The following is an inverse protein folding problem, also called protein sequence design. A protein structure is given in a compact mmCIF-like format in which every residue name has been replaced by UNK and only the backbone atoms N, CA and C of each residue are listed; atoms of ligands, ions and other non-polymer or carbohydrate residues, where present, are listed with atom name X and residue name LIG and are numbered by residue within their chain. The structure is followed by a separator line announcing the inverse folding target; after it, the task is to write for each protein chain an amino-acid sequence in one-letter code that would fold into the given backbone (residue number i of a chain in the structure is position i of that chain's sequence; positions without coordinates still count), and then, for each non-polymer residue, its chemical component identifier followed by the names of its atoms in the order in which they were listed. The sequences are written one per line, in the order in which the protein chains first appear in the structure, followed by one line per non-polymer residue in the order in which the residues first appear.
data_IF_404266978518
#
_entry.id   IF_404266978518
#
_cell.length_a   1.000
_cell.length_b   1.000
_cell.length_c   1.000
_cell.angle_alpha   90.00
_cell.angle_beta   90.00
_cell.angle_gamma   90.00
#
_symmetry.space_group_name_H-M   'P 1'
#
loop_
_entity.id
_entity.type
_entity.pdbx_description
1 polymer ?
#
# COMPACT_ATOMS: atom_id res chain seq x y z
N UNK A 1 25.19 46.11 61.88
CA UNK A 1 25.89 45.14 61.19
C UNK A 1 24.71 43.84 61.17
N UNK A 2 24.23 43.17 60.31
CA UNK A 2 23.38 41.77 60.34
C UNK A 2 21.99 42.20 59.71
N UNK A 3 22.02 41.30 58.41
CA UNK A 3 20.67 41.22 57.79
C UNK A 3 19.52 40.77 57.89
N UNK A 4 18.52 40.70 57.45
CA UNK A 4 17.51 39.75 57.30
C UNK A 4 16.98 39.30 55.71
N UNK A 5 17.13 37.84 55.72
CA UNK A 5 17.25 37.21 54.64
C UNK A 5 15.76 37.25 53.80
N UNK A 6 15.84 37.72 52.67
CA UNK A 6 14.90 37.86 51.58
C UNK A 6 14.48 36.23 50.64
N UNK A 7 13.30 35.79 50.72
CA UNK A 7 12.83 34.83 50.11
C UNK A 7 12.80 34.77 48.82
N UNK A 8 13.53 34.57 48.16
CA UNK A 8 12.94 34.42 46.67
C UNK A 8 12.48 32.84 46.29
N UNK A 9 11.32 32.57 45.99
CA UNK A 9 10.88 31.69 45.47
C UNK A 9 10.90 31.41 44.06
N UNK A 10 10.94 30.34 43.58
CA UNK A 10 11.71 30.42 41.89
C UNK A 10 10.54 30.84 41.22
N UNK A 11 10.54 31.89 39.66
CA UNK A 11 9.95 32.12 38.89
C UNK A 11 9.39 30.78 37.60
N UNK A 12 8.39 30.68 37.97
CA UNK A 12 8.05 29.32 37.72
C UNK A 12 7.88 29.77 35.83
N UNK A 13 9.09 29.47 35.30
CA UNK A 13 8.97 29.48 33.56
C UNK A 13 7.79 28.18 33.58
N UNK A 14 6.85 28.56 33.22
CA UNK A 14 5.20 28.34 32.42
C UNK A 14 5.68 28.16 31.08
N UNK A 15 6.53 26.70 30.73
CA UNK A 15 6.51 26.28 29.04
C UNK A 15 5.02 26.21 29.11
N UNK A 16 4.44 26.91 27.81
CA UNK A 16 2.95 26.85 27.40
C UNK A 16 3.61 25.67 26.42
N UNK A 17 3.42 24.35 26.86
CA UNK A 17 3.55 23.46 25.85
C UNK A 17 2.21 23.41 24.65
N UNK A 18 2.96 24.44 23.86
CA UNK A 18 2.33 24.02 22.31
C UNK A 18 2.24 22.66 22.10
N UNK A 19 1.28 22.35 22.34
CA UNK A 19 0.35 21.54 21.35
C UNK A 19 0.83 21.32 20.11
N UNK A 20 2.02 21.44 19.04
CA UNK A 20 1.90 21.33 18.31
C UNK A 20 1.37 20.25 17.70
N UNK A 21 0.35 21.18 16.97
CA UNK A 21 -1.11 20.01 15.95
C UNK A 21 0.05 19.24 15.40
N UNK A 22 0.55 17.77 15.53
CA UNK A 22 1.52 17.23 14.63
C UNK A 22 1.28 17.69 13.13
N UNK A 23 2.25 18.29 12.59
CA UNK A 23 1.96 18.19 11.16
C UNK A 23 1.71 16.93 10.45
N UNK A 24 0.74 17.28 9.78
CA UNK A 24 -0.05 16.37 9.14
C UNK A 24 0.38 15.88 7.41
N UNK A 25 1.58 16.38 6.94
CA UNK A 25 2.43 16.22 5.68
C UNK A 25 3.24 14.51 5.93
N UNK A 26 3.68 14.22 7.15
CA UNK A 26 4.52 12.94 6.84
C UNK A 26 3.20 11.54 6.41
N UNK A 27 2.32 11.56 7.09
CA UNK A 27 1.60 10.43 7.07
C UNK A 27 0.79 9.46 6.18
N UNK A 28 1.25 9.95 5.22
CA UNK A 28 0.82 9.41 3.32
C UNK A 28 1.83 8.54 2.82
N UNK A 29 3.13 8.80 2.85
CA UNK A 29 4.25 8.34 2.06
C UNK A 29 4.73 6.88 2.85
N UNK A 30 4.47 6.30 4.03
CA UNK A 30 4.96 5.00 4.57
C UNK A 30 3.83 3.58 4.03
N UNK A 31 2.96 4.11 3.59
CA UNK A 31 1.73 3.36 2.86
C UNK A 31 1.88 2.96 1.50
N UNK A 32 1.78 4.27 1.01
CA UNK A 32 1.66 4.73 -0.32
C UNK A 32 3.09 3.77 -0.71
N UNK A 33 3.94 4.44 -0.05
CA UNK A 33 5.48 3.44 -1.12
C UNK A 33 5.36 2.17 -1.27
N UNK A 34 5.13 1.35 -0.02
CA UNK A 34 5.00 0.05 -0.45
C UNK A 34 3.76 -0.29 -1.42
N UNK A 35 2.72 0.53 -1.77
CA UNK A 35 1.41 0.29 -2.63
C UNK A 35 2.02 0.64 -4.02
N UNK A 36 2.75 1.45 -3.96
CA UNK A 36 3.25 2.04 -5.36
C UNK A 36 4.51 0.77 -6.25
N UNK A 37 5.53 0.13 -5.13
CA UNK A 37 6.08 -0.56 -5.55
C UNK A 37 5.35 -1.91 -5.72
N UNK A 38 4.63 -2.68 -5.34
CA UNK A 38 3.23 -3.46 -5.70
C UNK A 38 2.86 -3.16 -7.04
N UNK A 39 2.90 -2.09 -7.16
CA UNK A 39 1.86 -1.67 -8.64
C UNK A 39 2.73 -1.44 -9.52
N UNK A 40 4.13 -1.28 -9.68
CA UNK A 40 5.66 -1.23 -10.10
C UNK A 40 5.78 -2.82 -10.44
N UNK A 41 5.87 -3.50 -9.40
CA UNK A 41 6.10 -4.62 -9.80
C UNK A 41 5.30 -5.44 -10.38
N UNK A 42 4.29 -5.70 -10.25
CA UNK A 42 3.13 -6.01 -11.09
C UNK A 42 3.17 -5.58 -12.53
N UNK A 43 3.01 -4.26 -12.90
CA UNK A 43 2.86 -3.57 -14.28
C UNK A 43 4.67 -4.20 -14.87
N UNK A 44 6.01 -4.45 -14.14
CA UNK A 44 7.04 -5.22 -14.65
C UNK A 44 6.58 -6.43 -14.60
N UNK A 45 5.96 -7.25 -13.92
CA UNK A 45 5.96 -8.73 -14.32
C UNK A 45 5.28 -9.03 -15.66
N UNK A 46 4.15 -8.52 -15.73
CA UNK A 46 3.84 -8.29 -17.07
C UNK A 46 4.24 -8.01 -18.46
N UNK A 47 5.09 -6.87 -18.47
CA UNK A 47 5.97 -6.42 -19.75
C UNK A 47 6.96 -7.85 -19.81
N UNK A 48 7.45 -8.24 -18.41
CA UNK A 48 8.31 -8.87 -19.17
C UNK A 48 8.30 -10.79 -19.82
N UNK A 49 8.74 -11.23 -20.52
CA UNK A 49 8.42 -12.21 -20.84
C UNK A 49 9.02 -13.45 -19.97
N UNK A 50 9.84 -13.53 -18.95
CA UNK A 50 10.39 -14.38 -18.49
C UNK A 50 9.77 -14.73 -17.10
N UNK A 51 8.97 -15.14 -17.17
CA UNK A 51 7.92 -16.18 -16.04
C UNK A 51 8.43 -17.30 -15.77
N UNK A 52 8.82 -18.07 -16.81
CA UNK A 52 8.97 -19.77 -16.66
C UNK A 52 9.97 -19.41 -17.42
N UNK A 53 11.42 -20.81 -17.21
CA UNK A 53 12.21 -20.76 -17.75
C UNK A 53 12.54 -22.16 -17.93
N UNK A 54 12.68 -22.81 -19.22
CA UNK A 54 12.52 -24.54 -19.51
C UNK A 54 13.86 -24.80 -19.83
N UNK A 55 14.81 -25.56 -19.31
CA UNK A 55 16.07 -26.17 -18.96
C UNK A 55 15.90 -27.87 -19.65
N UNK A 56 16.97 -27.65 -21.11
CA UNK A 56 16.70 -28.84 -21.92
C UNK A 56 15.18 -28.80 -22.74
N UNK A 57 14.85 -30.31 -23.45
CA UNK A 57 14.08 -30.68 -23.88
C UNK A 57 13.92 -30.05 -25.68
N UNK A 58 12.82 -30.16 -26.07
CA UNK A 58 12.53 -29.63 -27.45
C UNK A 58 12.33 -28.31 -28.17
N UNK A 59 12.00 -27.64 -26.53
CA UNK A 59 11.68 -26.04 -26.92
C UNK A 59 12.44 -25.27 -27.34
N UNK A 60 12.29 -24.58 -28.66
CA UNK A 60 13.35 -23.59 -29.31
C UNK A 60 13.79 -22.20 -28.52
N UNK A 61 12.56 -21.97 -27.27
CA UNK A 61 12.57 -20.88 -26.91
C UNK A 61 12.75 -21.28 -25.49
N UNK A 62 13.90 -20.94 -24.49
CA UNK A 62 14.20 -20.94 -22.74
C UNK A 62 13.31 -20.83 -22.50
N UNK A 63 13.13 -19.15 -22.51
CA UNK A 63 11.52 -17.95 -21.90
C UNK A 63 10.80 -18.21 -21.67
N UNK A 64 9.40 -18.33 -21.22
CA UNK A 64 8.31 -18.41 -21.49
C UNK A 64 7.33 -17.67 -20.46
N UNK A 65 6.17 -16.95 -20.62
CA UNK A 65 5.66 -15.87 -20.16
C UNK A 65 4.37 -15.48 -20.95
N UNK A 66 3.30 -14.35 -19.31
CA UNK A 66 2.34 -13.78 -20.29
C UNK A 66 2.51 -13.25 -21.41
N UNK A 67 3.49 -12.39 -22.04
CA UNK A 67 3.55 -11.61 -22.94
C UNK A 67 3.25 -12.58 -24.23
N UNK A 68 3.67 -13.82 -23.99
CA UNK A 68 3.98 -14.81 -25.35
C UNK A 68 1.85 -15.24 -25.87
N UNK A 69 1.24 -14.95 -24.63
CA UNK A 69 -0.19 -15.34 -24.97
C UNK A 69 -1.05 -14.08 -24.92
N UNK A 70 -0.46 -12.99 -24.89
CA UNK A 70 -1.08 -11.85 -25.00
C UNK A 70 -1.24 -11.07 -25.90
N UNK A 71 -0.65 -11.58 -27.00
CA UNK A 71 -0.24 -11.24 -28.55
C UNK A 71 -0.42 -12.54 -29.61
N UNK A 72 0.54 -12.32 -30.43
CA UNK A 72 0.38 -13.46 -31.49
C UNK A 72 1.25 -14.79 -30.78
N UNK A 73 0.87 -15.89 -31.12
CA UNK A 73 1.72 -17.32 -30.47
C UNK A 73 2.06 -17.65 -31.64
N UNK A 74 2.93 -17.81 -31.77
CA UNK A 74 4.30 -18.30 -32.22
C UNK A 74 3.76 -19.90 -32.59
N UNK A 75 3.47 -20.54 -34.28
CA UNK A 75 2.77 -21.76 -33.92
C UNK A 75 4.41 -22.93 -33.40
N UNK A 76 5.26 -21.92 -33.75
CA UNK A 76 6.39 -23.09 -33.14
C UNK A 76 6.26 -23.39 -32.18
N UNK A 77 5.65 -22.89 -31.41
CA UNK A 77 5.78 -23.28 -29.31
C UNK A 77 4.84 -24.26 -29.15
N UNK A 78 3.31 -24.35 -30.27
CA UNK A 78 2.49 -25.87 -30.14
C UNK A 78 3.41 -26.56 -31.00
N UNK A 79 3.89 -26.61 -32.29
CA UNK A 79 4.64 -27.49 -32.89
C UNK A 79 5.84 -28.02 -32.24
N UNK A 80 6.38 -27.48 -31.71
CA UNK A 80 7.41 -28.50 -31.50
C UNK A 80 7.69 -28.65 -29.77
N UNK A 81 6.02 -28.71 -29.60
CA UNK A 81 5.64 -28.86 -28.08
C UNK A 81 6.09 -27.93 -26.62
N UNK A 82 6.87 -27.15 -27.11
CA UNK A 82 6.65 -26.38 -25.85
C UNK A 82 5.47 -26.45 -24.94
N UNK A 83 4.48 -25.86 -25.37
CA UNK A 83 3.64 -25.55 -24.73
C UNK A 83 2.14 -26.43 -25.25
N UNK A 84 1.34 -26.45 -24.13
CA UNK A 84 -0.42 -26.67 -24.51
C UNK A 84 -1.08 -25.80 -24.41
N UNK A 85 -2.47 -26.32 -25.52
CA UNK A 85 -3.13 -25.19 -25.18
C UNK A 85 -3.73 -25.11 -23.76
N UNK A 86 -3.58 -26.53 -22.80
CA UNK A 86 -4.10 -25.72 -21.34
C UNK A 86 -3.24 -24.68 -20.63
N UNK A 87 -2.22 -24.89 -20.85
CA UNK A 87 -0.90 -24.07 -20.88
C UNK A 87 -1.18 -22.68 -20.83
N UNK A 88 -1.67 -22.04 -21.90
CA UNK A 88 -1.84 -21.04 -22.68
C UNK A 88 -3.11 -20.70 -21.54
N UNK A 89 -4.31 -21.15 -21.88
CA UNK A 89 -5.21 -20.60 -20.76
C UNK A 89 -4.79 -20.27 -19.78
N UNK A 90 -4.23 -21.31 -19.07
CA UNK A 90 -3.12 -21.08 -17.37
C UNK A 90 -2.71 -19.59 -17.53
N UNK A 91 -1.72 -19.31 -18.75
CA UNK A 91 -1.13 -17.92 -18.66
C UNK A 91 -2.08 -16.85 -19.06
N UNK A 92 -3.14 -17.24 -19.86
CA UNK A 92 -4.17 -16.31 -19.72
C UNK A 92 -4.76 -15.57 -18.78
N UNK A 93 -4.93 -16.43 -18.04
CA UNK A 93 -6.01 -16.21 -16.70
C UNK A 93 -5.00 -15.53 -15.37
N UNK A 94 -3.56 -15.96 -15.39
CA UNK A 94 -2.62 -15.37 -14.96
C UNK A 94 -2.56 -13.53 -15.29
N UNK A 95 -2.44 -13.52 -16.64
CA UNK A 95 -2.78 -12.31 -17.19
C UNK A 95 -3.90 -11.22 -16.86
N UNK A 96 -4.57 -11.78 -16.84
CA UNK A 96 -6.16 -11.15 -16.23
C UNK A 96 -5.95 -11.00 -14.59
N UNK A 97 -5.59 -12.39 -13.75
CA UNK A 97 -5.58 -11.81 -12.79
C UNK A 97 -4.39 -10.53 -12.33
N UNK A 98 -3.41 -10.71 -13.11
CA UNK A 98 -2.16 -9.56 -12.93
C UNK A 98 -3.16 -8.04 -13.11
N UNK A 99 -3.62 -8.10 -14.18
CA UNK A 99 -4.66 -6.94 -14.83
C UNK A 99 -5.51 -6.65 -13.42
N UNK A 100 -6.13 -7.41 -12.91
CA UNK A 100 -6.86 -7.02 -12.02
C UNK A 100 -6.34 -6.85 -10.60
N UNK A 101 -5.39 -7.50 -10.24
CA UNK A 101 -4.65 -6.90 -9.27
C UNK A 101 -3.61 -5.44 -9.55
N UNK A 102 -3.49 -5.30 -10.86
CA UNK A 102 -2.98 -3.72 -10.94
C UNK A 102 -4.17 -2.59 -10.63
N UNK A 103 -5.70 -3.10 -11.43
CA UNK A 103 -6.64 -2.40 -10.86
C UNK A 103 -7.01 -2.00 -9.49
N UNK A 104 -6.70 -3.03 -8.78
CA UNK A 104 -6.99 -2.86 -7.13
C UNK A 104 -5.94 -2.45 -6.78
N UNK A 105 -4.33 -3.01 -7.28
CA UNK A 105 -3.63 -1.77 -6.28
C UNK A 105 -3.60 -0.38 -6.58
N UNK A 106 -3.93 -0.08 -7.82
CA UNK A 106 -4.41 1.49 -8.03
C UNK A 106 -5.46 1.85 -7.33
N UNK A 107 -6.76 1.28 -6.87
CA UNK A 107 -7.47 2.02 -6.40
C UNK A 107 -7.08 2.18 -4.63
N UNK A 108 -6.46 0.82 -4.39
CA UNK A 108 -5.47 1.12 -2.89
C UNK A 108 -4.84 2.17 -2.68
N UNK A 109 -3.82 2.12 -3.63
CA UNK A 109 -3.11 3.63 -3.69
C UNK A 109 -3.80 4.81 -3.77
N UNK A 110 -4.65 4.99 -4.63
CA UNK A 110 -5.22 6.33 -4.88
C UNK A 110 -6.13 6.63 -3.50
N UNK A 111 -6.64 5.76 -3.13
CA UNK A 111 -7.13 5.43 -1.45
C UNK A 111 -6.42 6.11 -0.65
N UNK A 112 -4.78 5.67 -0.53
CA UNK A 112 -4.04 6.35 0.60
C UNK A 112 -3.29 7.49 0.22
N UNK A 113 -3.41 7.54 -1.23
CA UNK A 113 -3.12 9.25 -1.39
C UNK A 113 -4.13 10.33 -1.38
N UNK A 114 -5.00 9.94 -2.12
CA UNK A 114 -6.22 11.24 -1.94
C UNK A 114 -7.41 11.26 -0.77
N UNK A 115 -7.12 10.74 -0.03
CA UNK A 115 -8.15 10.90 0.91
C UNK A 115 -9.30 10.67 1.11
N UNK A 116 -10.18 9.62 1.28
CA UNK A 116 -11.01 9.61 0.65
C UNK A 116 -12.37 10.92 1.56
N UNK A 117 -13.21 11.66 0.35
CA UNK A 117 -14.22 12.41 0.99
C UNK A 117 -15.45 11.64 0.93
N UNK A 118 -15.82 10.66 0.67
CA UNK A 118 -17.00 10.23 0.99
C UNK A 118 -17.04 8.91 2.20
N UNK A 119 -18.32 8.57 3.17
CA UNK A 119 -17.75 8.12 4.24
C UNK A 119 -17.75 6.33 3.67
N UNK A 120 -17.87 5.62 2.73
CA UNK A 120 -18.19 4.84 1.96
C UNK A 120 -16.67 3.60 1.88
N UNK A 121 -15.89 5.41 1.29
CA UNK A 121 -14.21 5.43 0.99
C UNK A 121 -13.60 5.02 1.91
N UNK A 122 -13.69 6.37 3.32
CA UNK A 122 -13.49 6.11 4.70
C UNK A 122 -13.40 4.68 4.92
N UNK A 123 -14.43 3.81 4.82
CA UNK A 123 -14.59 2.10 5.50
C UNK A 123 -13.34 1.54 4.89
N UNK A 124 -13.38 1.85 3.59
CA UNK A 124 -12.27 0.62 2.29
C UNK A 124 -11.10 0.99 2.82
N UNK A 125 -10.52 2.23 3.13
CA UNK A 125 -9.45 2.10 3.58
C UNK A 125 -9.09 1.95 4.81
N UNK A 126 -9.80 1.66 6.04
CA UNK A 126 -9.61 1.39 7.28
C UNK A 126 -9.54 -0.03 6.98
N UNK A 127 -9.77 -0.25 6.25
CA UNK A 127 -9.95 -2.10 6.31
C UNK A 127 -8.48 -2.88 5.82
N UNK A 128 -7.86 -1.88 5.05
CA UNK A 128 -6.71 -2.33 4.18
C UNK A 128 -7.09 -2.71 2.50
N UNK A 129 -8.73 -3.53 2.62
CA UNK A 129 -9.49 -4.58 1.70
C UNK A 129 -8.57 -4.88 0.60
N UNK A 130 -8.53 -4.05 -0.20
CA UNK A 130 -8.01 -3.83 -1.26
C UNK A 130 -6.51 -4.38 -1.76
N UNK A 131 -5.66 -3.78 -0.62
CA UNK A 131 -4.27 -4.24 -0.63
C UNK A 131 -4.03 -6.21 -0.09
N UNK A 132 -5.45 -6.85 1.03
CA UNK A 132 -5.61 -7.43 1.29
C UNK A 132 -6.18 -8.40 0.29
N UNK A 133 -6.85 -7.92 -0.65
CA UNK A 133 -7.29 -8.70 -2.42
C UNK A 133 -6.36 -9.16 -3.08
N UNK A 134 -5.83 -7.63 -3.17
CA UNK A 134 -4.29 -8.13 -3.81
C UNK A 134 -2.99 -9.22 -3.79
N UNK A 135 -2.98 -9.44 -2.29
CA UNK A 135 -2.00 -10.59 -1.60
C UNK A 135 -2.95 -11.96 -2.18
N UNK A 136 -4.32 -11.83 -2.08
CA UNK A 136 -4.52 -13.51 -2.09
C UNK A 136 -5.03 -13.58 -3.45
N UNK A 137 -4.67 -12.43 -4.42
CA UNK A 137 -4.49 -12.37 -5.73
C UNK A 137 -2.80 -12.70 -6.20
N UNK A 138 -2.12 -12.50 -5.56
CA UNK A 138 -0.45 -12.80 -6.11
C UNK A 138 -0.33 -14.09 -5.58
N UNK A 139 -1.17 -14.75 -4.17
CA UNK A 139 -1.03 -16.24 -4.23
C UNK A 139 -1.96 -16.95 -5.01
N UNK A 140 -2.71 -16.48 -5.75
CA UNK A 140 -2.97 -17.38 -6.86
C UNK A 140 -2.61 -17.38 -7.82
N UNK A 141 -2.53 -16.03 -7.98
CA UNK A 141 -1.09 -15.83 -9.85
C UNK A 141 -0.16 -16.79 -9.06
N UNK A 142 0.78 -17.15 -8.18
CA UNK A 142 2.00 -18.16 -7.72
C UNK A 142 1.35 -19.37 -7.86
N UNK A 143 0.29 -19.66 -7.20
CA UNK A 143 -0.35 -21.51 -7.68
C UNK A 143 -0.71 -21.56 -9.39
N UNK A 144 -1.20 -20.69 -9.84
CA UNK A 144 -1.45 -20.83 -11.38
C UNK A 144 0.22 -20.84 -11.95
N UNK A 145 1.57 -20.01 -11.81
CA UNK A 145 2.42 -20.12 -12.33
C UNK A 145 3.18 -21.92 -11.71
N UNK A 146 2.47 -22.02 -10.64
CA UNK A 146 2.99 -23.86 -10.21
C UNK A 146 2.65 -24.68 -11.21
N UNK A 147 0.99 -24.45 -11.11
CA UNK A 147 0.48 -25.00 -11.98
C UNK A 147 0.87 -25.17 -13.38
N UNK A 148 1.51 -24.34 -14.08
CA UNK A 148 1.93 -24.29 -15.97
C UNK A 148 2.56 -24.81 -15.28
N UNK A 149 3.55 -24.51 -14.63
CA UNK A 149 5.56 -25.39 -14.59
C UNK A 149 5.09 -26.98 -14.79
N UNK A 150 4.41 -27.34 -14.00
CA UNK A 150 3.90 -28.55 -13.59
C UNK A 150 3.20 -29.38 -15.41
N UNK A 151 2.51 -28.45 -16.10
CA UNK A 151 2.45 -29.09 -17.16
C UNK A 151 3.29 -28.85 -18.28
N UNK A 152 4.15 -27.98 -17.98
CA UNK A 152 5.39 -27.79 -19.29
C UNK A 152 6.26 -28.87 -19.32
N UNK A 153 6.36 -29.00 -17.68
CA UNK A 153 7.85 -30.48 -17.49
C UNK A 153 7.02 -31.59 -17.87
N UNK A 154 5.67 -32.09 -17.69
CA UNK A 154 4.85 -33.28 -17.82
C UNK A 154 4.77 -33.66 -19.42
N UNK A 155 4.84 -32.39 -20.15
CA UNK A 155 4.38 -32.13 -21.70
C UNK A 155 5.69 -32.68 -22.53
N UNK A 156 6.90 -32.01 -21.65
CA UNK A 156 8.43 -31.86 -22.18
C UNK A 156 9.34 -33.47 -21.65
N UNK A 157 8.83 -34.15 -20.54
CA UNK A 157 8.81 -35.34 -19.70
C UNK A 157 8.10 -36.15 -21.13
N UNK A 158 6.80 -36.41 -21.88
CA UNK A 158 6.50 -37.12 -22.90
C UNK A 158 7.48 -36.97 -24.09
N UNK A 159 8.12 -35.50 -24.71
CA UNK A 159 8.51 -35.18 -25.79
C UNK A 159 10.33 -34.81 -25.90
N UNK A 160 10.67 -35.95 -24.70
CA UNK A 160 11.99 -36.17 -24.81
C UNK A 160 12.93 -36.05 -26.16
N UNK A 161 14.00 -35.31 -26.00
CA UNK A 161 14.80 -34.97 -27.47
C UNK A 161 16.12 -36.54 -27.40
N UNK A 162 16.34 -36.50 -26.19
CA UNK A 162 17.52 -37.95 -26.49
C UNK A 162 16.51 -38.56 -25.06
N UNK A 163 17.39 -39.69 -25.18
CA UNK A 163 16.76 -40.72 -24.27
C UNK A 163 17.72 -40.49 -22.72
N UNK A 164 17.78 -39.76 -21.74
CA UNK A 164 18.52 -39.47 -20.96
C UNK A 164 18.74 -38.13 -20.37
N UNK A 165 18.34 -37.43 -21.12
CA UNK A 165 18.75 -35.97 -20.79
C UNK A 165 17.56 -35.44 -19.70
N UNK A 166 17.94 -34.59 -18.82
CA UNK A 166 17.60 -34.03 -17.76
C UNK A 166 16.88 -32.63 -17.91
N UNK A 167 15.51 -32.59 -17.73
CA UNK A 167 14.95 -31.98 -18.12
C UNK A 167 13.93 -31.04 -16.81
N UNK A 168 14.04 -29.73 -16.74
CA UNK A 168 13.68 -29.32 -15.41
C UNK A 168 12.77 -27.72 -15.63
N UNK A 169 11.99 -27.11 -14.82
CA UNK A 169 11.50 -25.89 -15.42
C UNK A 169 11.90 -24.68 -13.99
N UNK A 170 12.36 -23.75 -14.29
CA UNK A 170 12.49 -22.81 -13.04
C UNK A 170 11.67 -21.64 -13.31
N UNK A 171 11.22 -21.19 -12.13
CA UNK A 171 10.35 -19.96 -12.19
C UNK A 171 11.76 -18.86 -12.45
N UNK A 172 11.49 -17.87 -13.08
CA UNK A 172 12.01 -16.69 -13.61
C UNK A 172 11.88 -15.24 -13.33
N UNK A 173 12.22 -14.04 -13.41
CA UNK A 173 12.03 -12.78 -12.61
C UNK A 173 10.69 -12.34 -12.46
N UNK A 174 9.74 -12.19 -13.63
CA UNK A 174 8.56 -11.94 -13.19
C UNK A 174 7.42 -12.97 -12.32
N UNK A 175 7.74 -13.87 -11.59
CA UNK A 175 7.01 -15.44 -10.97
C UNK A 175 8.26 -14.26 -9.30
N UNK A 176 9.39 -13.98 -9.72
CA UNK A 176 9.82 -12.93 -8.10
C UNK A 176 8.86 -11.85 -7.74
N UNK A 177 8.73 -10.90 -9.15
CA UNK A 177 8.06 -9.72 -9.05
C UNK A 177 6.74 -9.79 -8.59
N UNK A 178 5.93 -10.60 -9.40
CA UNK A 178 4.92 -10.83 -8.40
C UNK A 178 4.71 -11.24 -6.87
N UNK A 179 5.67 -11.97 -6.42
CA UNK A 179 5.95 -12.70 -5.20
C UNK A 179 6.31 -11.01 -4.24
N UNK A 180 7.17 -10.39 -4.93
CA UNK A 180 7.55 -9.11 -4.20
C UNK A 180 6.53 -8.20 -3.82
N UNK A 181 5.80 -8.36 -5.04
CA UNK A 181 4.56 -7.05 -4.91
C UNK A 181 3.19 -7.37 -3.59
N UNK A 182 2.95 -8.88 -3.97
CA UNK A 182 2.06 -9.69 -2.38
C UNK A 182 2.74 -9.25 -1.46
N UNK A 183 4.14 -9.37 -1.21
CA UNK A 183 5.12 -8.93 0.13
C UNK A 183 4.99 -7.53 0.44
N UNK A 184 5.14 -6.60 -0.69
CA UNK A 184 5.09 -4.72 -0.46
C UNK A 184 3.81 -4.93 -0.46
N UNK A 185 2.73 -5.76 -0.98
CA UNK A 185 1.05 -4.87 -0.51
C UNK A 185 0.87 -6.14 0.94
N UNK A 186 1.50 -6.76 1.14
CA UNK A 186 1.50 -7.30 2.77
C UNK A 186 2.08 -6.07 4.01
N UNK A 187 2.77 -5.47 3.35
CA UNK A 187 3.74 -4.57 3.93
C UNK A 187 2.65 -3.24 4.42
N UNK A 188 2.31 -2.64 2.70
CA UNK A 188 0.96 -1.43 2.61
C UNK A 188 -0.06 -2.22 3.89
N UNK A 189 -0.60 -2.69 3.90
CA UNK A 189 -1.96 -3.94 5.03
C UNK A 189 -1.24 -3.38 6.43
N UNK A 190 -0.52 -4.09 6.83
CA UNK A 190 0.51 -3.61 7.92
C UNK A 190 0.68 -2.41 8.49
N UNK A 191 1.24 -1.39 7.51
CA UNK A 191 1.34 0.27 7.79
C UNK A 191 0.13 0.79 8.08
N UNK A 192 -0.98 0.20 7.50
CA UNK A 192 -2.33 1.06 7.43
C UNK A 192 -3.06 0.85 8.32
N UNK A 193 -2.88 -0.78 8.80
CA UNK A 193 -3.35 -1.35 10.10
C UNK A 193 -3.09 -0.94 11.38
N UNK A 194 -1.87 -0.66 11.70
CA UNK A 194 -1.22 0.31 12.73
C UNK A 194 -1.03 1.47 12.82
N UNK A 195 -1.36 2.04 11.43
CA UNK A 195 -1.71 3.34 11.75
C UNK A 195 -2.76 3.87 12.70
N UNK A 196 -3.13 4.16 13.54
CA UNK A 196 -4.07 5.15 14.64
C UNK A 196 -4.68 6.05 14.11
N UNK A 197 -5.85 5.60 13.09
CA UNK A 197 -7.06 6.04 12.83
C UNK A 197 -7.42 6.34 13.67
N UNK A 198 -8.04 7.78 13.96
CA UNK A 198 -9.08 8.61 15.01
C UNK A 198 -10.05 8.08 14.55
N UNK A 199 -11.08 7.29 15.65
CA UNK A 199 -12.51 7.08 15.66
C UNK A 199 -13.42 8.35 14.80
N UNK A 200 -14.30 8.28 14.41
CA UNK A 200 -15.15 8.64 13.76
C UNK A 200 -15.85 9.82 15.05
N UNK A 201 -15.81 9.58 16.08
CA UNK A 201 -15.97 10.13 17.42
C UNK A 201 -14.80 10.81 17.94
N UNK A 202 -13.29 10.62 17.65
CA UNK A 202 -12.53 11.55 17.99
C UNK A 202 -12.45 12.18 16.74
N UNK A 203 -12.76 11.92 15.93
CA UNK A 203 -12.59 13.05 14.27
C UNK A 203 -13.52 14.35 14.72
N UNK A 204 -14.68 13.62 15.16
CA UNK A 204 -15.30 14.53 15.59
C UNK A 204 -15.40 15.67 16.63
N UNK A 205 -14.71 14.86 17.83
CA UNK A 205 -14.00 15.69 18.88
C UNK A 205 -13.16 16.82 18.45
N UNK A 206 -12.17 16.03 17.68
CA UNK A 206 -10.85 17.34 17.55
C UNK A 206 -12.09 18.43 16.15
N UNK A 207 -12.99 18.39 15.19
CA UNK A 207 -13.75 19.00 14.34
C UNK A 207 -14.31 19.97 15.75
N UNK A 208 -15.12 19.60 16.81
CA UNK A 208 -15.41 20.43 17.76
C UNK A 208 -14.41 21.34 18.12
N UNK A 209 -13.67 20.46 18.75
CA UNK A 209 -12.41 20.81 19.16
C UNK A 209 -12.01 22.55 18.54
N UNK A 210 -11.59 22.15 16.97
CA UNK A 210 -11.01 23.21 16.37
C UNK A 210 -12.06 24.14 15.95
N UNK A 211 -13.18 24.05 16.07
CA UNK A 211 -14.44 24.94 16.38
C UNK A 211 -14.17 25.77 17.27
N UNK A 212 -13.94 25.10 18.21
CA UNK A 212 -13.78 25.88 20.04
C UNK A 212 -12.38 26.71 19.91
N UNK A 213 -11.94 26.43 19.10
CA UNK A 213 -10.08 26.63 19.47
C UNK A 213 -10.44 28.07 18.34
N UNK A 214 -11.26 28.15 17.57
CA UNK A 214 -11.40 28.98 16.19
C UNK A 214 -12.36 30.02 16.80
N UNK A 215 -13.29 29.56 17.54
CA UNK A 215 -13.93 30.67 18.26
C UNK A 215 -13.29 31.34 19.14
N UNK A 216 -12.68 30.68 20.04
CA UNK A 216 -11.99 31.48 21.54
C UNK A 216 -10.82 32.17 20.65
N UNK A 217 -10.31 32.15 19.58
CA UNK A 217 -9.74 33.40 19.24
C UNK A 217 -10.18 34.25 18.75
N UNK A 218 -11.91 34.69 18.13
CA UNK A 218 -12.35 35.75 17.86
C UNK A 218 -12.92 36.78 18.68
N UNK A 219 -12.43 35.76 19.99
CA UNK A 219 -12.87 37.08 21.46
C UNK A 219 -11.98 37.87 21.26
N UNK A 220 -11.81 39.16 21.17
CA UNK A 220 -10.60 40.11 22.04
C UNK A 220 -10.57 39.95 23.34
N UNK A 221 -9.09 39.09 23.40
CA UNK A 221 -8.44 39.05 24.69
C UNK A 221 -8.12 40.56 25.71
N UNK A 222 -8.99 41.66 24.89
CA UNK A 222 -8.60 42.87 25.58
C UNK A 222 -9.66 43.90 26.58
N UNK A 223 -10.72 42.76 26.71
CA UNK A 223 -12.05 43.40 27.52
C UNK A 223 -12.23 43.00 29.30
N UNK A 224 -11.52 42.13 29.53
CA UNK A 224 -10.92 42.08 31.07
C UNK A 224 -10.05 42.56 31.53
N UNK A 225 -9.04 43.08 31.35
CA UNK A 225 -8.22 44.00 32.69
C UNK A 225 -8.26 45.34 32.62
N UNK A 226 -8.66 45.92 32.26
CA UNK A 226 -8.88 47.40 32.21
C UNK A 226 -10.32 47.88 32.76
N UNK A 227 -11.37 47.44 33.48
CA UNK A 227 -12.44 47.63 34.53
C UNK A 227 -12.64 47.44 35.37
N UNK A 228 -12.19 46.18 36.12
CA UNK A 228 -11.76 46.13 37.63
C UNK A 228 -11.69 47.24 38.49
N UNK A 229 -11.61 48.60 38.33
CA UNK A 229 -11.16 49.76 39.29
C UNK A 229 -11.82 51.11 39.09
N UNK A 230 -12.92 51.18 38.61
CA UNK A 230 -13.77 52.15 38.67
C UNK A 230 -14.39 52.38 40.31
N UNK A 231 -13.88 53.03 41.16
CA UNK A 231 -15.17 52.99 42.11
C UNK A 231 -16.25 53.67 41.99
N UNK A 232 -17.06 53.67 42.98
CA UNK A 232 -18.64 53.97 42.56
C UNK A 232 -18.91 55.44 42.72
N UNK A 233 -18.95 56.15 41.99
CA UNK A 233 -19.15 57.91 42.25
C UNK A 233 -19.58 58.25 43.75
N UNK A 234 -19.21 59.23 44.63
CA UNK A 234 -19.02 59.51 45.44
C UNK A 234 -20.89 60.39 45.71
N UNK A 235 -21.41 60.03 46.94
CA UNK A 235 -23.10 60.46 47.06
C UNK A 235 -22.61 62.33 47.42
N UNK A 236 -23.43 63.12 46.93
CA UNK A 236 -23.39 64.14 47.49
C UNK A 236 -24.52 64.39 48.76
N UNK A 237 -24.23 65.23 49.45
CA UNK A 237 -25.54 64.75 50.47
C UNK A 237 -26.74 65.88 49.93
#
# INVERSE_FOLDING_TARGET
MYAPPGSTIPGGRRRRAGTSLPKQPERSLVSALPGALSITALCTALAEPAWLRVHGGTCPRQELGVADVLGYIDPKLLDDYCMNPQTILLLRVIAAFCFLGILCSLTAFLLDVFGPKHPALKITRRYAFAHILTVLQCATVIGFCYWASELILSLQQQHKKYHGSLIYVTFAISFYLVAGAGGASILATAANLLRHYPTEEEEQALELLSEMEDSSETFPTDYDIANQFQPPPAYTP
#
